data_IF_639032524961
#
_entry.id   IF_639032524961
#
_cell.length_a   1.000
_cell.length_b   1.000
_cell.length_c   1.000
_cell.angle_alpha   90.00
_cell.angle_beta   90.00
_cell.angle_gamma   90.00
#
_symmetry.space_group_name_H-M   'P 1'
#
loop_
_entity.id
_entity.type
_entity.pdbx_description
1 polymer ?
#
# COMPACT_ATOMS: atom_id res chain seq x y z
N UNK A 1 35.85 9.44 -6.31
CA UNK A 1 34.34 9.70 -7.20
C UNK A 1 33.53 8.08 -6.42
N UNK A 2 32.24 8.77 -5.94
CA UNK A 2 31.24 8.00 -5.81
C UNK A 2 30.38 7.73 -7.44
N UNK A 3 30.46 6.46 -7.50
CA UNK A 3 30.08 5.49 -7.82
C UNK A 3 28.11 6.24 -7.96
N UNK A 4 28.27 6.59 -9.77
CA UNK A 4 26.74 6.37 -9.83
C UNK A 4 25.57 5.53 -9.31
N UNK A 5 25.90 4.43 -8.98
CA UNK A 5 25.19 3.50 -8.55
C UNK A 5 24.98 3.70 -7.38
N UNK A 6 25.66 4.01 -6.60
CA UNK A 6 25.19 4.51 -5.34
C UNK A 6 24.01 5.12 -4.75
N UNK A 7 24.02 5.98 -5.54
CA UNK A 7 22.16 6.34 -5.29
C UNK A 7 21.49 5.62 -6.18
N UNK A 8 21.66 5.50 -7.19
CA UNK A 8 20.63 3.78 -8.08
C UNK A 8 20.57 2.86 -7.59
N UNK A 9 21.02 2.66 -6.43
CA UNK A 9 20.81 1.32 -5.85
C UNK A 9 20.29 1.85 -4.23
N UNK A 10 19.99 2.78 -4.03
CA UNK A 10 18.87 3.20 -2.65
C UNK A 10 17.56 3.31 -3.70
N UNK A 11 17.53 4.34 -4.56
CA UNK A 11 16.31 4.04 -5.37
C UNK A 11 15.72 2.70 -5.95
N UNK A 12 16.19 1.68 -6.23
CA UNK A 12 16.39 0.78 -6.61
C UNK A 12 15.25 -0.52 -5.29
N UNK A 13 16.15 -0.09 -4.37
CA UNK A 13 15.37 -0.63 -3.11
C UNK A 13 14.58 -0.15 -2.73
N UNK A 14 14.32 1.11 -3.06
CA UNK A 14 12.70 2.24 -2.61
C UNK A 14 11.88 1.42 -3.35
N UNK A 15 11.85 1.70 -5.14
CA UNK A 15 11.19 1.18 -5.67
C UNK A 15 10.59 -0.65 -5.49
N UNK A 16 11.76 -0.59 -5.31
CA UNK A 16 11.28 -2.77 -4.84
C UNK A 16 10.62 -3.01 -3.77
N UNK A 17 10.90 -2.01 -3.01
CA UNK A 17 10.18 -2.77 -1.57
C UNK A 17 8.99 -2.35 -1.87
N UNK A 18 8.56 -1.01 -2.55
CA UNK A 18 7.41 -0.80 -3.11
C UNK A 18 6.38 -1.53 -3.60
N UNK A 19 6.87 -1.79 -4.83
CA UNK A 19 6.29 -3.15 -5.58
C UNK A 19 5.94 -4.25 -4.92
N UNK A 20 6.84 -5.14 -4.19
CA UNK A 20 6.54 -5.86 -3.19
C UNK A 20 5.38 -5.71 -2.20
N UNK A 21 5.52 -4.65 -1.64
CA UNK A 21 4.13 -3.84 -0.79
C UNK A 21 2.84 -4.15 -1.50
N UNK A 22 3.36 -3.60 -2.72
CA UNK A 22 1.61 -3.20 -3.50
C UNK A 22 1.58 -4.77 -3.86
N UNK A 23 1.85 -5.25 -4.45
CA UNK A 23 2.03 -6.64 -4.79
C UNK A 23 1.48 -7.85 -3.73
N UNK A 24 1.98 -7.98 -2.64
CA UNK A 24 1.46 -8.48 -1.32
C UNK A 24 0.23 -7.99 -1.06
N UNK A 25 0.11 -6.43 -0.93
CA UNK A 25 -1.07 -6.08 -0.51
C UNK A 25 -2.21 -6.32 -1.20
N UNK A 26 -1.98 -6.40 -2.51
CA UNK A 26 -3.12 -6.91 -3.71
C UNK A 26 -3.49 -8.63 -3.48
N UNK A 27 -2.47 -9.30 -3.10
CA UNK A 27 -2.93 -10.58 -2.79
C UNK A 27 -3.61 -10.99 -1.20
N UNK A 28 -3.08 -10.28 -0.52
CA UNK A 28 -3.82 -10.06 0.89
C UNK A 28 -5.20 -9.55 1.21
N UNK A 29 -5.54 -8.45 0.40
CA UNK A 29 -6.71 -7.98 -0.36
C UNK A 29 -7.51 -8.73 -0.70
N UNK A 30 -6.94 -9.20 -1.66
CA UNK A 30 -7.98 -10.62 -2.76
C UNK A 30 -8.40 -11.70 -1.29
N UNK A 31 -7.36 -12.14 -0.52
CA UNK A 31 -7.78 -13.71 0.33
C UNK A 31 -8.48 -12.98 1.55
N UNK A 32 -8.41 -11.71 1.88
CA UNK A 32 -9.14 -11.36 3.36
C UNK A 32 -9.90 -10.51 3.11
N UNK A 33 -10.47 -9.75 1.66
CA UNK A 33 -11.72 -8.83 2.03
C UNK A 33 -12.49 -10.06 1.33
N UNK A 34 -14.31 -9.83 1.44
CA UNK A 34 -15.50 -10.50 1.52
C UNK A 34 -15.52 -9.79 -0.29
N UNK A 35 -16.74 -10.05 -0.75
CA UNK A 35 -17.26 -10.00 -2.11
C UNK A 35 -18.10 -8.76 -2.21
N UNK A 36 -18.54 -7.70 -1.50
CA UNK A 36 -19.30 -7.02 -0.93
C UNK A 36 -18.76 -5.79 -1.80
N UNK A 37 -17.64 -5.36 -1.95
CA UNK A 37 -16.70 -4.65 -2.76
C UNK A 37 -15.67 -5.20 -3.58
N UNK A 38 -15.20 -4.61 -4.72
CA UNK A 38 -14.24 -4.67 -5.21
C UNK A 38 -13.20 -3.80 -4.67
N UNK A 39 -11.74 -4.11 -3.69
CA UNK A 39 -10.93 -3.18 -3.43
C UNK A 39 -9.77 -3.71 -4.32
N UNK A 40 -9.00 -2.72 -5.33
CA UNK A 40 -7.63 -2.96 -5.98
C UNK A 40 -6.92 -1.80 -5.47
N UNK A 41 -5.29 -2.84 -5.51
CA UNK A 41 -4.41 -1.62 -5.03
C UNK A 41 -3.99 -1.28 -6.50
N UNK A 42 -3.60 -0.10 -6.33
CA UNK A 42 -3.73 0.84 -7.11
C UNK A 42 -1.90 1.00 -7.52
N UNK A 43 -1.32 1.62 -6.08
CA UNK A 43 -0.43 1.61 -6.11
C UNK A 43 0.30 2.29 -4.74
N UNK A 44 1.69 1.78 -4.37
CA UNK A 44 1.82 2.43 -2.99
C UNK A 44 2.97 3.40 -3.24
N UNK A 45 3.53 4.09 -2.10
CA UNK A 45 4.31 5.06 -2.27
C UNK A 45 5.11 5.30 -1.00
N UNK A 46 6.40 5.31 -1.26
CA UNK A 46 7.58 5.29 -0.06
C UNK A 46 7.29 7.14 0.66
N UNK A 47 7.16 7.30 1.61
CA UNK A 47 7.15 8.60 2.26
C UNK A 47 8.39 8.88 3.24
N UNK A 48 8.52 10.05 3.70
CA UNK A 48 9.34 10.41 4.95
C UNK A 48 10.40 9.13 4.66
N UNK A 49 11.22 9.34 3.91
CA UNK A 49 12.53 8.54 3.79
C UNK A 49 12.31 7.04 4.08
N UNK A 50 10.96 6.14 3.59
CA UNK A 50 10.78 4.99 3.86
C UNK A 50 10.10 4.65 5.57
N UNK A 51 9.93 5.61 6.21
CA UNK A 51 9.73 5.22 7.54
C UNK A 51 7.64 5.13 7.10
N UNK A 52 7.45 5.73 6.03
CA UNK A 52 5.94 5.13 5.98
C UNK A 52 6.08 4.81 4.50
N UNK A 53 4.57 3.75 4.14
CA UNK A 53 4.01 3.59 3.10
C UNK A 53 2.58 3.73 3.19
N UNK A 54 2.19 4.60 1.92
CA UNK A 54 0.88 4.54 1.65
C UNK A 54 0.04 3.32 0.62
N UNK A 55 -0.56 2.75 0.60
CA UNK A 55 -1.22 2.48 -0.28
C UNK A 55 -2.24 2.95 -1.04
N UNK A 56 -2.15 2.64 -2.24
CA UNK A 56 -3.66 3.64 -2.52
C UNK A 56 -4.24 2.52 -3.37
N UNK A 57 -5.94 2.77 -3.27
CA UNK A 57 -6.36 1.69 -3.53
C UNK A 57 -7.84 2.21 -3.51
N UNK A 58 -8.92 1.44 -5.02
CA UNK A 58 -9.92 1.75 -5.52
C UNK A 58 -10.69 1.32 -4.92
N UNK A 59 -11.73 1.09 -5.39
CA UNK A 59 -13.33 0.56 -4.47
C UNK A 59 -14.12 0.89 -5.27
N UNK A 60 -15.23 -0.03 -5.56
CA UNK A 60 -16.18 -0.39 -6.26
C UNK A 60 -17.35 -1.29 -5.78
N UNK A 61 -18.91 -0.88 -5.18
CA UNK A 61 -19.09 0.56 -5.88
C UNK A 61 -18.53 1.15 -5.00
N UNK A 62 -18.74 2.33 -5.17
CA UNK A 62 -18.41 3.79 -4.49
C UNK A 62 -18.84 4.16 -2.90
N UNK A 63 -19.90 3.83 -3.34
CA UNK A 63 -20.45 3.82 -1.76
C UNK A 63 -20.18 3.40 -0.90
N UNK A 64 -19.35 2.37 -1.15
CA UNK A 64 -18.39 1.13 -0.41
C UNK A 64 -16.81 1.49 0.20
N UNK A 65 -16.88 2.96 -0.13
CA UNK A 65 -15.44 3.32 -0.21
C UNK A 65 -14.74 3.49 1.08
N UNK A 66 -16.01 3.44 2.35
CA UNK A 66 -15.86 4.19 3.56
C UNK A 66 -15.57 2.70 4.53
N UNK A 67 -16.82 1.89 4.31
CA UNK A 67 -16.63 0.47 4.91
C UNK A 67 -15.28 0.05 4.41
N UNK A 68 -14.81 -0.49 3.19
CA UNK A 68 -13.50 -0.76 2.61
C UNK A 68 -12.22 -0.04 3.93
N UNK A 69 -12.01 1.27 3.63
CA UNK A 69 -11.30 1.57 3.86
C UNK A 69 -11.27 1.15 5.82
N UNK A 70 -11.99 1.08 6.28
CA UNK A 70 -12.27 0.61 8.20
C UNK A 70 -12.13 -0.61 7.71
N UNK A 71 -12.34 -1.66 6.76
CA UNK A 71 -11.84 -2.98 7.24
C UNK A 71 -10.28 -2.91 6.77
N UNK A 72 -10.04 -2.11 5.81
CA UNK A 72 -8.26 -2.02 5.89
C UNK A 72 -7.36 -1.76 6.65
N UNK A 73 -8.06 -0.85 7.74
CA UNK A 73 -7.43 0.26 8.79
C UNK A 73 -7.44 -0.75 9.73
N UNK A 74 -8.63 -2.38 10.06
CA UNK A 74 -8.33 -3.13 10.94
C UNK A 74 -7.70 -4.24 10.67
N UNK A 75 -7.45 -4.34 9.15
CA UNK A 75 -6.11 -5.33 8.67
C UNK A 75 -5.28 -4.89 8.83
N UNK A 76 -4.54 -3.51 8.90
CA UNK A 76 -3.30 -3.04 9.57
C UNK A 76 -2.39 -3.90 9.63
N UNK A 77 -2.61 -4.09 10.92
CA UNK A 77 -1.67 -5.17 11.68
C UNK A 77 -1.76 -6.47 11.30
N UNK A 78 -2.99 -7.01 10.55
CA UNK A 78 -2.26 -8.42 10.06
C UNK A 78 -1.55 -8.26 8.94
N UNK A 79 -2.05 -7.36 8.19
CA UNK A 79 -0.66 -6.80 6.85
C UNK A 79 0.73 -6.84 6.77
N UNK A 80 0.79 -6.09 8.16
CA UNK A 80 2.33 -5.81 8.73
C UNK A 80 2.62 -7.11 9.24
N UNK A 81 1.60 -8.16 9.76
CA UNK A 81 2.61 -9.16 10.39
C UNK A 81 2.64 -10.34 8.41
N UNK A 82 2.04 -10.28 8.06
CA UNK A 82 1.82 -10.90 6.62
C UNK A 82 3.14 -10.38 5.88
N UNK A 83 3.53 -9.35 6.10
CA UNK A 83 5.27 -8.47 5.15
C UNK A 83 5.90 -9.39 5.79
N UNK A 84 5.76 -9.71 7.42
CA UNK A 84 7.08 -9.95 8.18
C UNK A 84 7.25 -11.11 8.17
N UNK A 85 6.36 -11.78 7.16
CA UNK A 85 6.60 -13.52 7.50
C UNK A 85 6.97 -13.79 6.23
N UNK A 86 6.10 -13.27 5.08
CA UNK A 86 6.59 -12.82 3.68
C UNK A 86 7.50 -12.57 2.96
N UNK A 87 8.27 -11.83 3.61
CA UNK A 87 9.51 -10.29 3.17
C UNK A 87 10.46 -10.46 3.89
N UNK A 88 11.75 -10.27 2.94
CA UNK A 88 12.49 -9.73 4.78
C UNK A 88 12.79 -7.96 4.66
N UNK A 89 11.65 -7.32 4.03
CA UNK A 89 11.78 -5.87 4.20
C UNK A 89 11.90 -5.23 5.26
N UNK A 90 12.62 -4.05 5.85
CA UNK A 90 12.53 -3.18 7.04
C UNK A 90 10.89 -2.68 6.33
N UNK A 91 9.92 -2.83 7.50
CA UNK A 91 8.54 -2.98 7.98
C UNK A 91 8.28 -1.16 7.68
N UNK A 92 7.84 -0.56 6.81
CA UNK A 92 7.43 0.85 7.50
C UNK A 92 5.87 0.87 7.66
N UNK A 93 5.44 1.68 8.65
CA UNK A 93 4.12 2.30 8.98
C UNK A 93 3.18 2.22 7.66
N UNK A 94 2.22 1.07 7.37
CA UNK A 94 1.70 1.16 6.19
C UNK A 94 0.21 2.01 6.73
N UNK A 95 -0.45 2.58 5.49
CA UNK A 95 -1.50 3.37 5.57
C UNK A 95 -2.09 3.15 4.41
N UNK A 96 -3.59 2.63 4.06
CA UNK A 96 -4.48 3.27 3.34
C UNK A 96 -5.07 4.29 2.47
N UNK A 97 -5.10 4.40 1.62
CA UNK A 97 -6.12 5.54 1.38
C UNK A 97 -6.43 4.97 -0.30
N UNK A 98 -7.59 5.99 -0.42
CA UNK A 98 -8.08 5.77 -1.47
C UNK A 98 -7.88 6.78 -2.72
N UNK A 99 -7.38 6.01 -3.96
CA UNK A 99 -7.33 6.91 -5.28
C UNK A 99 -8.59 7.02 -5.71
N UNK A 100 -8.64 8.21 -6.05
CA UNK A 100 -9.84 8.78 -7.01
C UNK A 100 -9.53 8.87 -8.36
N UNK A 101 -8.69 8.81 -9.22
CA UNK A 101 -8.01 8.61 -10.26
C UNK A 101 -7.64 10.02 -10.48
N UNK A 102 -7.61 10.48 -10.03
CA UNK A 102 -6.71 12.22 -10.25
C UNK A 102 -5.50 12.05 -9.99
N UNK A 103 -4.96 10.92 -9.68
CA UNK A 103 -3.44 10.77 -9.47
C UNK A 103 -3.20 11.44 -7.76
N UNK A 104 -3.89 12.10 -7.18
CA UNK A 104 -3.61 12.57 -5.63
C UNK A 104 -4.40 11.64 -4.86
N UNK A 105 -3.79 11.32 -3.56
CA UNK A 105 -4.48 10.45 -2.61
C UNK A 105 -5.19 11.50 -1.57
N UNK A 106 -6.58 11.43 -2.31
CA UNK A 106 -6.99 12.58 -1.17
C UNK A 106 -7.71 11.72 0.03
N UNK A 107 -8.15 11.88 1.13
CA UNK A 107 -8.44 11.21 2.43
C UNK A 107 -10.08 11.35 1.36
N UNK A 108 -10.76 10.42 2.05
CA UNK A 108 -12.61 10.68 1.55
C UNK A 108 -12.70 11.92 2.70
N UNK A 109 -13.19 13.18 2.17
CA UNK A 109 -14.17 14.11 3.08
C UNK A 109 -15.25 13.52 3.10
N UNK A 110 -15.31 13.65 4.66
CA UNK A 110 -16.92 13.07 4.82
C UNK A 110 -17.99 13.55 5.33
#
# INVERSE_FOLDING_TARGET
>A
MIPPDAKHSSRKQSERATEIIAHEAAQFIAREAGTESLITVIRAQSIAHGDRMNIFVSVFPVEKARAALAFLERQRESFSKHLKEHTHLRLPRIDFLLDNGEGVGEYPKS
#
